data_IF_849290561094
#
_entry.id   IF_849290561094
#
_cell.length_a   1.000
_cell.length_b   1.000
_cell.length_c   1.000
_cell.angle_alpha   90.00
_cell.angle_beta   90.00
_cell.angle_gamma   90.00
#
_symmetry.space_group_name_H-M   'P 1'
#
loop_
_entity.id
_entity.type
_entity.pdbx_description
1 polymer ?
#
# COMPACT_ATOMS: atom_id res chain seq x y z
N UNK A 1 -4.27 -41.35 55.83
CA UNK A 1 -4.15 -41.41 54.01
C UNK A 1 -5.16 -40.29 54.03
N UNK A 2 -5.26 -38.73 53.54
CA UNK A 2 -6.20 -38.17 53.32
C UNK A 2 -5.51 -36.59 53.26
N UNK A 3 -4.08 -36.16 52.84
CA UNK A 3 -3.73 -35.09 52.38
C UNK A 3 -2.98 -35.55 51.25
N UNK A 4 -3.09 -35.09 50.52
CA UNK A 4 -2.37 -35.01 48.72
C UNK A 4 -2.84 -34.86 47.53
N UNK A 5 -3.99 -33.78 47.99
CA UNK A 5 -5.02 -33.63 46.48
C UNK A 5 -5.31 -32.11 46.04
N UNK A 6 -4.52 -31.32 46.73
CA UNK A 6 -4.86 -29.48 46.75
C UNK A 6 -3.65 -28.88 45.47
N UNK A 7 -2.44 -29.83 45.33
CA UNK A 7 -1.28 -28.72 44.95
C UNK A 7 -1.39 -28.64 43.50
N UNK A 8 -2.45 -29.77 42.82
CA UNK A 8 -2.32 -29.06 41.01
C UNK A 8 -3.27 -28.65 40.12
N UNK A 9 -4.08 -27.88 40.66
CA UNK A 9 -4.89 -26.88 39.78
C UNK A 9 -4.29 -25.63 40.05
N UNK A 10 -3.56 -24.82 40.75
CA UNK A 10 -2.98 -23.76 41.07
C UNK A 10 -2.34 -22.75 39.92
N UNK A 11 -1.43 -23.72 39.53
CA UNK A 11 0.25 -23.75 38.54
C UNK A 11 -0.44 -23.43 37.22
N UNK A 12 -1.28 -24.40 36.42
CA UNK A 12 -2.02 -23.83 35.09
C UNK A 12 -2.68 -22.60 34.79
N UNK A 13 -3.22 -21.90 35.75
CA UNK A 13 -3.77 -20.45 35.91
C UNK A 13 -3.12 -19.40 35.87
N UNK A 14 -2.01 -19.58 36.79
CA UNK A 14 -1.05 -18.56 36.35
C UNK A 14 -0.16 -18.68 35.30
N UNK A 15 0.03 -19.75 34.76
CA UNK A 15 1.14 -19.74 32.88
C UNK A 15 -0.21 -19.24 32.09
N UNK A 16 -1.28 -19.49 32.47
CA UNK A 16 -2.14 -19.13 30.96
C UNK A 16 -2.77 -17.48 31.74
N UNK A 17 -2.79 -17.10 32.27
CA UNK A 17 -2.97 -15.45 32.86
C UNK A 17 -1.59 -14.84 32.89
N UNK A 18 -0.21 -15.31 32.87
CA UNK A 18 0.76 -14.62 32.74
C UNK A 18 1.24 -14.53 31.48
N UNK A 19 0.82 -15.52 30.89
CA UNK A 19 0.59 -15.48 29.04
C UNK A 19 -0.48 -14.38 28.67
N UNK A 20 -1.55 -14.57 29.08
CA UNK A 20 -2.21 -13.52 29.12
C UNK A 20 -2.24 -12.33 28.63
N UNK A 21 -1.97 -11.93 29.95
CA UNK A 21 -0.98 -10.67 30.38
C UNK A 21 0.19 -10.32 29.34
N UNK A 22 1.00 -11.09 28.98
CA UNK A 22 2.18 -10.74 28.09
C UNK A 22 1.48 -10.57 26.61
N UNK A 23 0.82 -11.18 26.19
CA UNK A 23 -0.14 -10.82 24.71
C UNK A 23 -0.59 -9.49 25.08
N UNK A 24 -1.57 -9.07 25.97
CA UNK A 24 -1.96 -8.22 26.11
C UNK A 24 -1.35 -6.94 26.02
N UNK A 25 -0.13 -7.06 26.67
CA UNK A 25 1.19 -5.88 26.67
C UNK A 25 2.04 -5.67 25.24
N UNK A 26 1.97 -6.86 24.48
CA UNK A 26 2.82 -7.25 23.16
C UNK A 26 1.70 -6.20 22.08
N UNK A 27 0.46 -6.60 22.48
CA UNK A 27 -0.61 -6.08 21.48
C UNK A 27 -0.88 -4.73 22.15
N UNK A 28 -0.88 -4.06 23.05
CA UNK A 28 -0.61 -2.51 23.27
C UNK A 28 0.44 -2.12 23.15
N UNK A 29 1.62 -2.66 23.22
CA UNK A 29 3.01 -2.13 22.62
C UNK A 29 3.24 -1.83 21.06
N UNK A 30 2.15 -3.30 20.23
CA UNK A 30 1.91 -3.07 18.85
C UNK A 30 1.14 -1.49 18.45
N UNK A 31 0.13 -1.85 19.28
CA UNK A 31 -1.20 -0.46 19.08
C UNK A 31 -0.39 0.66 19.19
N UNK A 32 0.40 0.81 20.13
CA UNK A 32 0.91 2.31 20.55
C UNK A 32 2.21 2.77 19.07
N UNK A 33 2.70 1.89 19.09
CA UNK A 33 3.95 1.49 17.83
C UNK A 33 3.46 1.76 16.67
N UNK A 34 2.11 1.26 15.87
CA UNK A 34 1.30 1.73 15.11
C UNK A 34 0.66 2.98 14.92
N UNK A 35 -0.22 3.50 15.94
CA UNK A 35 -0.45 4.78 16.50
C UNK A 35 0.47 6.03 16.39
N UNK A 36 2.00 5.89 16.25
CA UNK A 36 3.03 6.45 16.80
C UNK A 36 3.30 7.07 14.91
N UNK A 37 3.79 5.42 14.63
CA UNK A 37 4.43 5.39 13.05
C UNK A 37 3.02 6.34 12.21
N UNK A 38 1.87 5.95 12.51
CA UNK A 38 0.75 6.66 11.50
C UNK A 38 0.31 7.74 11.89
N UNK A 39 0.64 8.73 13.13
CA UNK A 39 1.26 9.93 13.52
C UNK A 39 1.95 10.54 12.88
N UNK A 40 3.36 9.81 12.53
CA UNK A 40 4.46 10.28 11.77
C UNK A 40 4.58 10.61 10.62
N UNK A 41 4.11 9.59 10.12
CA UNK A 41 3.39 9.28 8.17
C UNK A 41 2.39 10.31 7.77
N UNK A 42 1.29 10.62 8.90
CA UNK A 42 0.46 11.11 9.12
C UNK A 42 0.79 12.70 8.94
N UNK A 43 1.74 13.29 9.80
CA UNK A 43 2.00 14.42 9.90
C UNK A 43 2.37 14.85 8.64
N UNK A 44 4.06 14.07 8.09
CA UNK A 44 4.95 14.71 7.15
C UNK A 44 3.89 14.13 5.43
N UNK A 45 2.88 13.62 5.55
CA UNK A 45 1.98 13.17 4.17
C UNK A 45 1.28 15.07 3.85
N UNK A 46 0.79 14.86 5.24
CA UNK A 46 -0.61 16.56 5.64
C UNK A 46 0.82 17.89 4.83
N UNK A 47 1.87 17.85 5.40
CA UNK A 47 2.85 19.02 5.28
C UNK A 47 3.27 19.17 4.22
N UNK A 48 3.64 17.85 3.23
CA UNK A 48 3.64 17.58 1.74
C UNK A 48 3.05 17.62 1.08
N UNK A 49 1.41 17.85 1.53
CA UNK A 49 -0.11 17.72 0.93
C UNK A 49 -0.09 18.78 0.72
N UNK A 50 0.15 19.74 1.62
CA UNK A 50 0.11 21.39 1.87
C UNK A 50 1.28 21.83 0.20
N UNK A 51 2.12 21.60 0.44
CA UNK A 51 3.20 21.94 -0.68
C UNK A 51 2.82 21.53 -2.02
N UNK A 52 2.15 20.60 -2.33
CA UNK A 52 1.84 19.55 -3.64
C UNK A 52 0.91 20.96 -3.82
N UNK A 53 -0.12 20.66 -2.93
CA UNK A 53 -1.56 21.35 -3.22
C UNK A 53 -1.07 22.68 -3.35
N UNK A 54 -0.28 23.73 -3.02
CA UNK A 54 -0.08 25.12 -3.29
C UNK A 54 0.43 25.01 -5.12
N UNK A 55 1.40 24.43 -5.00
CA UNK A 55 2.45 23.90 -6.17
C UNK A 55 1.31 23.35 -7.36
N UNK A 56 0.19 22.42 -6.91
CA UNK A 56 -0.46 22.51 -8.28
C UNK A 56 -1.17 23.63 -8.37
N UNK A 57 -1.82 24.58 -7.49
CA UNK A 57 -2.65 25.64 -8.02
C UNK A 57 -1.68 26.92 -7.85
N UNK A 58 -0.81 26.81 -7.85
CA UNK A 58 0.06 27.92 -8.75
C UNK A 58 0.05 27.45 -10.03
N UNK A 59 0.25 26.41 -10.45
CA UNK A 59 0.87 25.43 -11.70
C UNK A 59 -0.68 25.96 -12.74
N UNK A 60 -1.52 25.45 -11.82
CA UNK A 60 -2.72 25.80 -12.64
C UNK A 60 -3.51 26.98 -13.21
N UNK A 61 -3.42 28.06 -12.15
CA UNK A 61 -3.52 29.55 -12.27
C UNK A 61 -2.73 29.54 -13.38
N UNK A 62 -1.67 29.36 -13.32
CA UNK A 62 -0.85 30.04 -14.26
C UNK A 62 -0.20 29.31 -15.98
N UNK A 63 -1.68 27.95 -16.00
CA UNK A 63 -1.89 27.71 -16.88
C UNK A 63 -3.13 28.53 -17.70
N UNK A 64 -3.82 29.02 -16.88
CA UNK A 64 -5.05 29.50 -17.29
C UNK A 64 -4.96 31.17 -17.76
N UNK A 65 -3.95 32.08 -17.01
CA UNK A 65 -3.00 33.00 -16.92
C UNK A 65 -2.58 32.72 -18.88
N UNK A 66 -1.87 31.36 -19.28
CA UNK A 66 -1.39 31.25 -20.46
C UNK A 66 -2.40 31.05 -21.54
N UNK A 67 -3.70 30.71 -20.94
CA UNK A 67 -5.08 30.55 -21.83
C UNK A 67 -5.07 31.79 -22.27
N UNK A 68 -5.27 33.02 -21.40
CA UNK A 68 -5.54 34.22 -21.20
C UNK A 68 -4.96 35.07 -22.00
N UNK A 69 -3.52 34.91 -21.88
CA UNK A 69 -2.55 35.58 -22.53
C UNK A 69 -2.39 35.25 -23.94
N UNK A 70 -2.41 34.05 -24.70
CA UNK A 70 -2.80 33.86 -25.69
C UNK A 70 -3.59 34.04 -26.59
N UNK A 71 -5.01 34.30 -25.55
CA UNK A 71 -6.06 34.78 -25.90
C UNK A 71 -6.60 36.34 -26.20
N UNK A 72 -5.42 36.59 -25.33
CA UNK A 72 -5.31 38.43 -25.45
C UNK A 72 -4.62 38.85 -27.15
N UNK A 73 -3.37 37.99 -27.53
CA UNK A 73 -2.78 38.36 -28.73
C UNK A 73 -3.71 37.77 -29.86
N UNK A 74 -4.52 36.91 -29.68
CA UNK A 74 -5.53 36.74 -30.56
C UNK A 74 -6.77 37.43 -30.98
N UNK A 75 -7.15 38.48 -30.30
CA UNK A 75 -7.99 39.20 -30.20
C UNK A 75 -9.36 38.42 -29.85
N UNK A 76 -9.31 37.11 -28.74
CA UNK A 76 -10.42 36.22 -28.76
C UNK A 76 -9.79 35.53 -28.07
N UNK A 77 -10.51 35.80 -26.75
CA UNK A 77 -10.40 34.21 -24.79
C UNK A 77 -10.68 33.25 -25.91
N UNK A 78 -11.44 32.58 -26.67
CA UNK A 78 -12.00 31.26 -26.92
C UNK A 78 -10.91 30.36 -27.95
N UNK A 79 -10.42 31.17 -28.58
CA UNK A 79 -9.06 30.89 -29.42
C UNK A 79 -7.97 30.81 -28.25
N UNK A 80 -7.80 31.50 -27.73
CA UNK A 80 -6.37 31.61 -26.39
C UNK A 80 -6.60 29.83 -25.81
N UNK A 81 -7.56 29.48 -25.15
CA UNK A 81 -8.02 28.36 -25.00
C UNK A 81 -7.50 26.77 -25.82
N UNK A 82 -8.22 27.34 -26.93
CA UNK A 82 -8.40 26.46 -28.12
C UNK A 82 -6.82 25.95 -28.12
N UNK A 83 -6.14 27.01 -28.21
CA UNK A 83 -4.56 26.73 -28.61
C UNK A 83 -3.74 26.04 -27.63
N UNK A 84 -4.24 26.46 -26.09
CA UNK A 84 -3.08 26.67 -25.26
C UNK A 84 -3.68 24.62 -24.83
N UNK A 85 -4.94 24.40 -24.93
CA UNK A 85 -5.57 22.84 -25.02
C UNK A 85 -5.38 22.03 -25.87
N UNK A 86 -4.39 21.98 -26.75
CA UNK A 86 -3.74 21.21 -27.62
C UNK A 86 -2.21 20.48 -26.69
N UNK A 87 -1.48 21.09 -26.39
CA UNK A 87 -0.39 20.29 -25.53
C UNK A 87 -1.27 19.67 -24.45
N UNK A 88 -2.12 20.25 -23.81
CA UNK A 88 -2.56 19.37 -22.82
C UNK A 88 -3.66 17.65 -23.28
N UNK A 89 -3.92 18.30 -24.31
CA UNK A 89 -4.80 17.01 -24.75
C UNK A 89 -3.74 15.87 -25.47
N UNK A 90 -2.66 16.38 -25.80
CA UNK A 90 -1.58 15.20 -26.46
C UNK A 90 -1.09 14.81 -25.03
N UNK A 91 -0.37 15.93 -24.00
CA UNK A 91 -0.02 14.66 -22.72
C UNK A 91 -1.21 13.78 -22.64
N UNK A 92 -2.18 14.40 -22.30
CA UNK A 92 -3.48 13.39 -21.73
C UNK A 92 -3.88 12.03 -22.58
N UNK A 93 -3.61 12.51 -23.82
CA UNK A 93 -3.83 11.14 -24.49
C UNK A 93 -2.27 10.27 -24.57
N UNK A 94 -1.45 10.72 -24.62
CA UNK A 94 -0.12 10.25 -24.39
C UNK A 94 -0.54 9.17 -22.74
N UNK A 95 -0.96 9.76 -21.81
CA UNK A 95 -0.86 9.14 -20.64
C UNK A 95 -1.97 8.08 -20.73
N UNK A 96 -3.12 8.78 -21.46
CA UNK A 96 -4.14 7.84 -21.26
C UNK A 96 -3.61 5.83 -22.02
N UNK A 97 -3.20 6.07 -23.09
CA UNK A 97 -2.26 4.77 -23.75
C UNK A 97 -1.13 4.87 -23.17
N UNK A 98 -0.35 5.28 -21.96
CA UNK A 98 0.41 4.90 -21.55
C UNK A 98 0.13 3.93 -20.19
N UNK A 99 -0.96 4.11 -19.54
CA UNK A 99 -1.52 3.39 -18.86
C UNK A 99 -1.90 1.85 -18.88
N UNK A 100 -2.42 0.97 -20.24
CA UNK A 100 -2.59 0.25 -20.58
C UNK A 100 -1.43 -1.13 -21.07
N UNK A 101 -0.12 -0.99 -20.95
CA UNK A 101 0.99 -1.63 -21.47
C UNK A 101 2.69 -1.95 -20.29
N UNK A 102 2.04 -1.09 -19.05
CA UNK A 102 3.57 -1.65 -18.29
C UNK A 102 3.29 -1.95 -16.81
N UNK A 103 1.93 -1.44 -16.02
CA UNK A 103 2.21 -1.90 -14.62
C UNK A 103 1.01 -3.18 -14.46
N UNK A 104 0.31 -3.96 -15.24
CA UNK A 104 -0.56 -4.52 -15.03
C UNK A 104 0.52 -6.04 -15.45
N UNK A 105 0.83 -6.08 -16.16
CA UNK A 105 1.78 -7.35 -16.66
C UNK A 105 3.28 -7.48 -15.73
N UNK A 106 3.91 -6.69 -15.23
CA UNK A 106 4.75 -7.30 -14.22
C UNK A 106 4.40 -7.71 -13.16
N UNK A 107 3.13 -7.17 -12.36
CA UNK A 107 2.07 -7.70 -11.22
C UNK A 107 1.95 -8.99 -11.69
N UNK A 108 1.27 -9.52 -12.79
CA UNK A 108 0.97 -10.74 -13.21
C UNK A 108 1.92 -11.98 -13.14
N UNK A 109 3.01 -11.85 -14.10
CA UNK A 109 4.04 -12.82 -14.23
C UNK A 109 5.03 -12.76 -12.88
N UNK A 110 5.05 -11.80 -12.27
CA UNK A 110 5.59 -12.33 -10.36
C UNK A 110 4.72 -13.29 -9.54
N UNK A 111 3.17 -12.88 -9.88
CA UNK A 111 2.62 -13.85 -9.02
C UNK A 111 2.04 -15.19 -9.61
N UNK A 112 2.26 -15.29 -10.61
CA UNK A 112 2.03 -16.44 -11.85
C UNK A 112 3.15 -17.67 -11.38
N UNK A 113 4.52 -16.85 -11.67
CA UNK A 113 5.40 -17.48 -11.21
C UNK A 113 5.98 -18.15 -9.89
N UNK A 114 5.52 -17.29 -8.86
CA UNK A 114 5.32 -17.34 -7.30
C UNK A 114 4.51 -18.65 -6.70
N UNK A 115 3.10 -18.61 -7.32
CA UNK A 115 2.37 -19.92 -7.52
C UNK A 115 2.71 -20.84 -8.16
N UNK A 116 3.36 -21.10 -9.18
CA UNK A 116 3.90 -22.04 -9.82
C UNK A 116 4.52 -22.52 -8.92
N UNK A 117 5.47 -21.88 -8.62
CA UNK A 117 6.87 -22.41 -7.79
C UNK A 117 6.59 -23.19 -5.95
N UNK A 118 5.03 -22.44 -5.60
CA UNK A 118 5.02 -23.01 -4.07
C UNK A 118 4.08 -24.25 -4.73
N UNK A 119 3.50 -24.08 -5.68
CA UNK A 119 2.70 -25.77 -6.34
C UNK A 119 3.64 -26.75 -6.78
N UNK A 120 4.82 -26.46 -7.25
CA UNK A 120 5.73 -27.45 -7.83
C UNK A 120 6.42 -28.19 -6.66
N UNK A 121 6.74 -26.81 -5.41
CA UNK A 121 7.44 -27.11 -4.28
C UNK A 121 6.50 -28.00 -3.45
N UNK A 122 5.09 -27.68 -3.07
CA UNK A 122 3.80 -28.31 -2.60
C UNK A 122 4.18 -30.01 -3.06
N UNK A 123 3.95 -29.84 -4.59
CA UNK A 123 3.87 -31.55 -4.81
C UNK A 123 4.96 -32.47 -5.28
N UNK A 124 5.99 -31.76 -4.49
CA UNK A 124 7.95 -32.37 -4.64
C UNK A 124 7.81 -32.80 -3.13
N UNK A 125 7.16 -31.97 -2.08
CA UNK A 125 7.15 -32.53 -0.49
C UNK A 125 6.58 -33.70 -1.06
N UNK A 126 4.82 -33.50 -1.49
CA UNK A 126 4.00 -34.88 -1.23
C UNK A 126 4.76 -35.94 -2.48
N UNK A 127 5.30 -35.98 -3.03
CA UNK A 127 6.03 -36.88 -3.82
C UNK A 127 7.58 -37.82 -3.12
N UNK A 128 7.80 -36.79 -1.99
CA UNK A 128 9.17 -37.28 -0.90
C UNK A 128 8.31 -38.19 -0.01
N UNK A 129 7.18 -37.96 0.42
CA UNK A 129 6.65 -38.23 1.77
C UNK A 129 6.02 -39.50 0.96
N UNK A 130 5.53 -39.90 0.14
CA UNK A 130 5.16 -41.53 -0.47
C UNK A 130 6.11 -42.23 -0.92
N UNK A 131 7.17 -41.49 -1.01
CA UNK A 131 8.47 -42.89 -1.39
C UNK A 131 9.33 -43.13 0.19
N UNK A 132 9.01 -41.89 1.41
CA UNK A 132 9.65 -42.67 2.85
C UNK A 132 8.61 -43.78 3.79
N UNK A 133 7.26 -44.00 3.14
CA UNK A 133 6.53 -44.84 3.68
C UNK A 133 6.91 -46.11 3.41
N UNK A 134 7.30 -46.44 2.23
CA UNK A 134 7.87 -48.21 1.82
C UNK A 134 9.22 -48.53 1.50
N UNK A 135 9.68 -48.33 2.69
CA UNK A 135 10.96 -48.48 2.93
C UNK A 135 11.05 -48.88 4.74
#
# INVERSE_FOLDING_TARGET
MAEETEHKTNTKSDIADDLRLYIEKRVELFALTIAEQVSAIAANTIQKMIGILLLAGAAFFAWFALGFFVGEWLNSIGFGFLIVSVPLFIAGYIFLNMKSVSFTDKIQSEMIVKTMDSMESGLNVKKKEEASSDT
#
